data_IF_366014468826
#
_entry.id   IF_366014468826
#
_cell.length_a   1.000
_cell.length_b   1.000
_cell.length_c   1.000
_cell.angle_alpha   90.00
_cell.angle_beta   90.00
_cell.angle_gamma   90.00
#
_symmetry.space_group_name_H-M   'P 1'
#
loop_
_entity.id
_entity.type
_entity.pdbx_description
1 polymer ?
#
# COMPACT_ATOMS: atom_id res chain seq x y z
N UNK A 1 -6.51 -12.96 -14.82
CA UNK A 1 -7.44 -12.95 -13.99
C UNK A 1 -6.92 -13.04 -12.59
N UNK A 2 -6.73 -11.87 -11.94
CA UNK A 2 -6.33 -12.09 -10.49
C UNK A 2 -7.38 -12.83 -9.81
N UNK A 3 -7.08 -14.13 -8.98
CA UNK A 3 -8.33 -14.94 -8.44
C UNK A 3 -8.80 -13.56 -7.11
N UNK A 4 -10.25 -13.10 -7.04
CA UNK A 4 -10.25 -12.78 -5.97
C UNK A 4 -9.78 -12.74 -4.81
N UNK A 5 -9.25 -13.70 -3.95
CA UNK A 5 -8.18 -14.88 -3.29
C UNK A 5 -6.74 -13.73 -2.86
N UNK A 6 -6.55 -13.77 -4.21
CA UNK A 6 -5.25 -12.99 -4.07
C UNK A 6 -5.13 -11.53 -4.35
N UNK A 7 -6.51 -10.98 -4.92
CA UNK A 7 -6.45 -9.27 -4.29
C UNK A 7 -6.73 -9.02 -2.52
N UNK A 8 -7.75 -10.15 -2.35
CA UNK A 8 -7.89 -9.68 -0.58
C UNK A 8 -6.72 -10.34 0.11
N UNK A 9 -5.63 -10.73 -0.26
CA UNK A 9 -4.13 -11.24 0.13
C UNK A 9 -3.34 -9.94 0.07
N UNK A 10 -3.50 -9.50 -1.36
CA UNK A 10 -2.89 -8.24 -1.39
C UNK A 10 -3.13 -6.94 -0.97
N UNK A 11 -4.58 -7.16 -0.72
CA UNK A 11 -4.76 -5.95 0.32
C UNK A 11 -4.96 -6.19 1.82
N UNK A 12 -4.68 -7.45 2.17
CA UNK A 12 -4.13 -7.54 3.56
C UNK A 12 -2.27 -7.07 3.66
N UNK A 13 -1.86 -7.78 2.55
CA UNK A 13 -0.10 -7.63 2.56
C UNK A 13 0.76 -6.16 2.89
N UNK A 14 -0.99 -4.89 1.85
CA UNK A 14 -0.45 -3.41 1.58
C UNK A 14 -1.08 -2.61 3.01
N UNK A 15 -2.07 -3.24 3.22
CA UNK A 15 -2.57 -2.83 4.70
C UNK A 15 -1.57 -3.03 5.99
N UNK A 16 -1.03 -4.04 5.82
CA UNK A 16 0.46 -4.44 6.83
C UNK A 16 1.46 -3.40 6.69
N UNK A 17 2.03 -3.35 5.35
CA UNK A 17 3.04 -2.69 5.26
C UNK A 17 2.93 -1.16 5.40
N UNK A 18 1.10 -0.38 5.59
CA UNK A 18 0.66 0.85 6.66
C UNK A 18 1.05 0.93 7.96
N UNK A 19 0.50 -0.67 8.12
CA UNK A 19 0.23 -0.60 9.97
C UNK A 19 2.01 -0.14 10.78
N UNK A 20 3.00 -1.03 9.69
CA UNK A 20 3.85 -1.36 10.01
C UNK A 20 4.94 0.02 9.96
N UNK A 21 4.64 0.57 9.14
CA UNK A 21 5.36 2.02 8.84
C UNK A 21 4.74 3.21 9.54
N UNK A 22 3.40 2.67 10.11
CA UNK A 22 2.41 3.94 10.98
C UNK A 22 2.86 3.98 12.27
N UNK A 23 3.24 2.74 12.82
CA UNK A 23 3.18 1.93 14.03
C UNK A 23 2.19 2.15 14.54
N UNK A 24 1.22 1.49 13.97
CA UNK A 24 0.03 1.23 14.79
C UNK A 24 -0.54 -0.45 13.81
N UNK A 25 -2.36 -1.08 14.81
CA UNK A 25 -2.67 -1.95 14.13
C UNK A 25 -3.26 -1.74 12.68
N UNK A 26 -2.91 -3.41 12.20
CA UNK A 26 -3.49 -3.30 10.61
C UNK A 26 -5.01 -2.80 11.14
N UNK A 27 -5.61 -3.41 12.10
CA UNK A 27 -7.35 -3.19 11.99
C UNK A 27 -7.32 -1.59 11.91
N UNK A 28 -6.74 -0.71 12.24
CA UNK A 28 -7.02 0.97 12.46
C UNK A 28 -6.70 1.69 11.45
N UNK A 29 -6.13 1.05 10.55
CA UNK A 29 -5.78 1.72 9.01
C UNK A 29 -6.91 1.77 8.29
N UNK A 30 -7.04 2.63 7.44
CA UNK A 30 -8.38 3.02 6.68
C UNK A 30 -7.86 2.59 5.24
N UNK A 31 -8.95 2.20 4.71
CA UNK A 31 -8.46 1.84 3.57
C UNK A 31 -8.78 2.72 2.28
N UNK A 32 -9.67 3.66 2.54
CA UNK A 32 -9.72 4.82 1.36
C UNK A 32 -9.23 6.03 1.96
N UNK A 33 -8.62 6.57 2.99
CA UNK A 33 -8.08 7.91 3.55
C UNK A 33 -6.48 7.91 3.08
N UNK A 34 -5.86 8.61 2.83
CA UNK A 34 -4.75 9.04 1.64
C UNK A 34 -3.48 8.63 3.34
N UNK A 35 -2.37 8.26 2.35
CA UNK A 35 -1.31 8.02 3.68
C UNK A 35 -0.83 9.07 4.01
N UNK A 36 -0.83 10.30 3.75
CA UNK A 36 -0.96 11.86 4.60
C UNK A 36 -1.55 12.05 5.59
N UNK A 37 -3.05 11.61 5.26
CA UNK A 37 -4.16 11.65 6.12
C UNK A 37 -4.12 10.90 7.33
N UNK A 38 -3.73 9.69 7.04
CA UNK A 38 -3.45 8.91 7.80
C UNK A 38 -2.09 8.54 9.16
N UNK A 39 -1.93 9.84 8.63
CA UNK A 39 -0.36 10.53 10.17
C UNK A 39 1.19 10.25 8.92
N UNK A 40 0.65 9.42 8.37
CA UNK A 40 2.23 9.52 6.84
C UNK A 40 2.77 10.80 6.65
N UNK A 41 4.01 10.91 6.38
CA UNK A 41 4.81 11.99 6.24
C UNK A 41 5.88 11.24 4.43
N UNK A 42 6.80 12.33 4.24
CA UNK A 42 7.96 11.68 3.12
C UNK A 42 8.78 11.19 3.52
N UNK A 43 9.61 10.75 4.71
CA UNK A 43 10.70 9.68 5.08
C UNK A 43 9.37 8.47 5.25
N UNK A 44 8.11 8.51 5.85
CA UNK A 44 8.01 6.80 6.01
C UNK A 44 7.32 6.92 4.72
N UNK A 45 6.71 7.44 3.69
CA UNK A 45 6.12 6.61 2.56
C UNK A 45 7.55 6.35 2.04
N UNK A 46 8.59 6.81 1.67
CA UNK A 46 10.23 5.78 1.28
C UNK A 46 9.78 4.83 1.65
N UNK A 47 9.95 4.76 3.06
CA UNK A 47 9.54 3.37 4.22
C UNK A 47 8.95 2.18 3.67
N UNK A 48 7.62 3.19 3.07
CA UNK A 48 6.18 2.16 2.85
C UNK A 48 6.69 1.84 1.53
N UNK A 49 7.27 2.94 0.31
CA UNK A 49 7.67 2.17 -0.68
C UNK A 49 8.78 0.97 -0.90
N UNK A 50 9.72 1.36 -0.39
CA UNK A 50 10.31 -0.29 0.35
C UNK A 50 10.13 -1.12 0.71
N UNK A 51 8.47 -1.22 1.10
CA UNK A 51 8.34 -2.31 1.89
C UNK A 51 7.20 -2.99 1.00
N UNK A 52 6.52 -1.99 0.44
CA UNK A 52 5.84 -1.94 -1.13
C UNK A 52 6.34 -2.78 -2.38
N UNK A 53 7.63 -2.25 -2.45
CA UNK A 53 8.52 -3.29 -3.57
C UNK A 53 9.59 -4.15 -3.59
N UNK A 54 9.02 -5.10 -2.10
CA UNK A 54 9.65 -6.19 -1.47
C UNK A 54 8.81 -7.02 -1.50
N UNK A 55 7.38 -7.13 -2.28
CA UNK A 55 6.34 -7.85 -2.16
C UNK A 55 6.58 -8.19 -3.73
N UNK A 56 6.27 -9.53 -3.98
CA UNK A 56 6.13 -10.47 -5.05
C UNK A 56 5.25 -9.32 -6.66
N UNK A 57 4.30 -8.94 -6.12
CA UNK A 57 3.51 -7.65 -7.42
C UNK A 57 4.26 -6.59 -7.50
N UNK A 58 5.54 -6.10 -6.03
CA UNK A 58 5.87 -4.55 -6.29
C UNK A 58 7.12 -4.40 -7.08
N UNK A 59 7.49 -4.86 -7.98
CA UNK A 59 8.50 -4.86 -9.06
C UNK A 59 8.20 -4.11 -9.86
N UNK A 60 8.30 -2.72 -9.91
CA UNK A 60 8.76 -1.50 -10.83
C UNK A 60 7.94 -0.48 -10.03
N UNK A 61 7.51 -0.71 -9.25
CA UNK A 61 6.73 0.24 -8.00
C UNK A 61 7.76 1.77 -7.80
N UNK A 62 7.43 2.81 -8.19
CA UNK A 62 7.96 4.34 -8.20
C UNK A 62 7.63 4.88 -6.50
N UNK A 63 8.40 5.47 -6.23
CA UNK A 63 7.44 6.72 -5.07
C UNK A 63 6.70 7.25 -5.45
N UNK A 64 7.00 7.97 -6.88
CA UNK A 64 5.61 8.53 -7.53
C UNK A 64 4.23 8.05 -7.60
N UNK A 65 4.37 7.20 -7.65
CA UNK A 65 3.12 6.10 -7.71
C UNK A 65 2.37 6.39 -6.61
N UNK A 66 3.00 5.98 -5.25
CA UNK A 66 2.34 6.24 -4.42
C UNK A 66 1.71 7.71 -4.15
N UNK A 67 2.19 8.95 -4.42
CA UNK A 67 1.47 9.92 -4.50
C UNK A 67 0.20 10.21 -5.23
N UNK A 68 0.10 9.36 -6.69
CA UNK A 68 -0.89 9.51 -7.57
C UNK A 68 -1.78 8.32 -6.96
N UNK A 69 -1.87 7.30 -6.10
CA UNK A 69 -2.19 5.93 -5.47
C UNK A 69 -2.05 6.15 -3.71
N UNK A 70 -2.81 7.56 -3.14
CA UNK A 70 -2.62 7.90 -1.97
C UNK A 70 -3.10 7.01 -0.74
N UNK A 71 -4.10 6.03 -1.53
CA UNK A 71 -5.06 5.46 -0.48
C UNK A 71 -4.24 3.26 -0.39
N UNK A 72 -4.62 2.65 0.32
CA UNK A 72 -4.37 1.16 0.37
C UNK A 72 -5.04 0.98 -0.79
N UNK A 73 -6.22 1.04 -0.76
CA UNK A 73 -6.96 0.35 -2.23
C UNK A 73 -6.55 0.74 -3.32
N UNK A 74 -5.79 1.97 -3.60
CA UNK A 74 -5.22 2.54 -4.60
C UNK A 74 -4.07 1.83 -4.98
N UNK A 75 -3.08 1.57 -4.05
CA UNK A 75 -1.71 0.74 -3.47
C UNK A 75 -2.06 -0.52 -4.33
N UNK A 76 -3.10 -1.05 -3.74
CA UNK A 76 -3.79 -2.36 -3.73
C UNK A 76 -4.13 -2.92 -5.23
N UNK A 77 -4.53 -1.95 -5.88
CA UNK A 77 -4.97 -2.35 -7.18
C UNK A 77 -3.89 -2.03 -8.49
N UNK A 78 -2.83 -0.95 -7.80
CA UNK A 78 -1.33 -0.54 -8.95
C UNK A 78 -0.92 -2.01 -8.87
N UNK A 79 -0.59 -2.54 -7.94
CA UNK A 79 -0.51 -3.92 -7.34
C UNK A 79 -0.56 -5.08 -8.15
N UNK A 80 -1.95 -4.97 -8.29
CA UNK A 80 -2.43 -6.28 -8.91
C UNK A 80 -2.82 -5.80 -10.54
N UNK A 81 -2.15 -4.97 -10.98
CA UNK A 81 -1.94 -4.75 -12.11
C UNK A 81 -2.53 -4.20 -12.89
N UNK A 82 -3.73 -3.19 -12.12
CA UNK A 82 -5.11 -2.38 -12.92
C UNK A 82 -4.31 -1.44 -13.17
N UNK A 83 -4.07 -1.32 -14.53
CA UNK A 83 -4.04 0.19 -15.84
C UNK A 83 -4.57 -0.29 -16.75
#
# INVERSE_FOLDING_TARGET
MVREDDRDGLLGAVRDAWAETLGVDADVVPLDVGFFDAGGNSLLLLLLWEQLNELPSGGGLRATDLFRHPTVRAQTQLLAGGL
#
